data_IF_399287386760
#
_entry.id   IF_399287386760
#
_cell.length_a   1.000
_cell.length_b   1.000
_cell.length_c   1.000
_cell.angle_alpha   90.00
_cell.angle_beta   90.00
_cell.angle_gamma   90.00
#
_symmetry.space_group_name_H-M   'P 1'
#
loop_
_entity.id
_entity.type
_entity.pdbx_description
1 polymer ?
#
# COMPACT_ATOMS: atom_id res chain seq x y z
N UNK A 1 -4.93 -11.21 -19.04
CA UNK A 1 -3.44 -10.92 -18.46
C UNK A 1 -2.48 -10.17 -17.53
N UNK A 2 -3.69 -9.35 -17.21
CA UNK A 2 -2.63 -8.82 -15.78
C UNK A 2 -2.38 -9.46 -14.69
N UNK A 3 -2.75 -10.60 -14.82
CA UNK A 3 -2.63 -11.84 -13.73
C UNK A 3 -1.43 -12.40 -14.05
N UNK A 4 -0.41 -12.07 -15.02
CA UNK A 4 0.95 -13.10 -14.96
C UNK A 4 1.79 -11.81 -14.69
N UNK A 5 1.42 -10.61 -14.22
CA UNK A 5 2.69 -9.67 -14.34
C UNK A 5 2.79 -9.77 -12.29
N UNK A 6 4.22 -9.07 -12.37
CA UNK A 6 4.54 -8.78 -10.86
C UNK A 6 5.29 -7.40 -10.83
N UNK A 7 4.28 -6.41 -9.59
CA UNK A 7 4.75 -5.51 -9.87
C UNK A 7 5.40 -4.87 -8.61
N UNK A 8 6.97 -4.02 -8.33
CA UNK A 8 7.76 -3.53 -7.45
C UNK A 8 7.15 -1.93 -7.30
N UNK A 9 6.78 -1.87 -6.26
CA UNK A 9 5.78 0.12 -5.65
C UNK A 9 6.95 -0.01 -4.39
N UNK A 10 8.31 0.91 -4.54
CA UNK A 10 9.06 1.68 -4.16
C UNK A 10 8.61 2.97 -3.04
N UNK A 11 8.11 2.66 -2.10
CA UNK A 11 7.17 3.81 -1.11
C UNK A 11 5.49 3.59 -1.16
N UNK A 12 5.02 3.42 0.00
CA UNK A 12 3.67 3.13 0.08
C UNK A 12 2.93 4.19 0.90
N UNK A 13 3.59 5.74 0.67
CA UNK A 13 2.76 6.72 1.17
C UNK A 13 1.33 7.05 0.46
N UNK A 14 0.68 8.59 0.15
CA UNK A 14 -0.04 8.73 -0.26
C UNK A 14 -0.38 8.09 -1.98
N UNK A 15 0.76 8.33 -2.77
CA UNK A 15 0.56 7.80 -4.08
C UNK A 15 0.68 6.06 -4.05
N UNK A 16 1.76 5.53 -3.86
CA UNK A 16 2.05 4.27 -3.65
C UNK A 16 0.62 3.69 -3.07
N UNK A 17 0.48 3.74 -2.26
CA UNK A 17 -0.39 3.27 -1.86
C UNK A 17 -2.05 2.93 -2.15
N UNK A 18 -2.58 4.39 -2.59
CA UNK A 18 -3.47 3.67 -3.76
C UNK A 18 -3.09 3.10 -5.23
N UNK A 19 -1.88 3.14 -5.92
CA UNK A 19 -0.97 2.74 -6.51
C UNK A 19 -1.68 0.94 -6.21
N UNK A 20 -1.16 0.79 -5.75
CA UNK A 20 -0.81 -0.11 -4.32
C UNK A 20 -2.26 -1.13 -4.61
N UNK A 21 -3.33 -0.11 -4.11
CA UNK A 21 -4.95 -0.64 -4.60
C UNK A 21 -5.48 -0.87 -5.60
N UNK A 22 -5.34 0.13 -6.56
CA UNK A 22 -5.83 0.08 -7.24
C UNK A 22 -4.87 -1.11 -8.43
N UNK A 23 -4.00 -1.50 -8.51
CA UNK A 23 -3.17 -3.18 -8.95
C UNK A 23 -3.93 -3.83 -8.66
N UNK A 24 -3.96 -3.66 -7.45
CA UNK A 24 -4.54 -5.26 -6.53
C UNK A 24 -6.15 -5.60 -7.40
N UNK A 25 -6.97 -4.05 -6.92
CA UNK A 25 -8.05 -4.35 -7.25
C UNK A 25 -8.22 -4.84 -8.69
N UNK A 26 -7.32 -4.47 -9.40
CA UNK A 26 -7.12 -4.77 -11.09
C UNK A 26 -7.20 -6.57 -11.07
N UNK A 27 -6.48 -6.74 -9.95
CA UNK A 27 -6.05 -8.01 -10.00
C UNK A 27 -4.54 -8.23 -10.39
N UNK A 28 -3.53 -7.41 -10.05
CA UNK A 28 -2.36 -7.74 -10.21
C UNK A 28 -1.90 -9.17 -9.85
N UNK A 29 -0.88 -10.13 -10.63
CA UNK A 29 -0.21 -11.32 -9.99
C UNK A 29 0.42 -11.24 -8.77
N UNK A 30 0.95 -10.20 -8.43
CA UNK A 30 1.90 -10.00 -7.31
C UNK A 30 2.49 -8.55 -7.21
N UNK A 31 2.03 -8.27 -6.09
CA UNK A 31 2.79 -6.53 -5.38
C UNK A 31 4.02 -7.21 -5.01
N UNK A 32 4.99 -6.19 -5.02
CA UNK A 32 6.22 -6.13 -4.47
C UNK A 32 6.05 -4.82 -3.72
N UNK A 33 5.83 -4.74 -2.35
CA UNK A 33 5.99 -3.42 -1.27
C UNK A 33 7.05 -3.14 -0.77
N UNK A 34 7.51 -1.93 -0.78
CA UNK A 34 9.33 -1.28 -0.03
C UNK A 34 8.59 -0.08 0.49
N UNK A 35 8.97 -0.34 1.71
CA UNK A 35 8.23 1.43 2.71
C UNK A 35 9.42 1.03 3.91
N UNK A 36 10.15 2.02 4.19
CA UNK A 36 10.78 1.61 5.60
C UNK A 36 9.78 2.53 7.36
N UNK A 37 9.04 3.68 6.46
CA UNK A 37 7.95 4.31 7.28
C UNK A 37 7.32 3.58 7.85
N UNK A 38 6.57 4.18 9.25
CA UNK A 38 5.66 3.96 9.79
C UNK A 38 4.04 4.58 9.75
N UNK A 39 2.96 3.75 9.32
CA UNK A 39 1.88 5.08 9.50
C UNK A 39 1.80 5.44 10.52
N UNK A 40 1.65 7.30 10.37
CA UNK A 40 1.60 8.31 11.29
C UNK A 40 -0.30 8.61 11.36
N UNK A 41 -0.61 9.01 12.26
CA UNK A 41 -1.73 10.16 12.09
C UNK A 41 -1.93 11.06 10.89
N UNK A 42 -0.78 12.02 11.15
CA UNK A 42 -0.59 12.98 10.01
C UNK A 42 -0.58 12.62 8.45
N UNK A 43 -0.31 11.08 8.70
CA UNK A 43 -1.05 10.81 6.79
C UNK A 43 -2.41 10.70 6.81
N UNK A 44 -3.48 10.34 7.74
CA UNK A 44 -5.19 10.68 7.36
C UNK A 44 -5.25 11.41 6.66
N UNK A 45 -4.94 12.31 6.35
CA UNK A 45 -5.48 13.20 5.06
C UNK A 45 -5.07 13.12 4.16
N UNK A 46 -4.65 12.15 3.55
CA UNK A 46 -4.38 11.30 2.38
C UNK A 46 -5.68 9.64 2.77
N UNK A 47 -5.37 9.56 1.12
CA UNK A 47 -6.15 7.97 1.03
C UNK A 47 -5.73 6.44 1.84
N UNK A 48 -6.38 5.59 1.73
CA UNK A 48 -5.83 4.20 1.97
C UNK A 48 -5.92 4.06 3.45
N UNK A 49 -4.60 4.73 4.22
CA UNK A 49 -4.51 4.22 5.47
C UNK A 49 -5.83 4.78 6.24
N UNK A 50 -5.97 3.86 7.51
CA UNK A 50 -6.49 4.20 8.92
C UNK A 50 -5.80 4.54 9.62
N UNK A 51 -7.18 5.26 11.08
CA UNK A 51 -6.15 5.84 12.23
C UNK A 51 -5.88 4.88 13.10
N UNK A 52 -6.51 3.51 13.04
CA UNK A 52 -6.16 2.50 13.80
C UNK A 52 -4.91 1.60 13.69
N UNK A 53 -4.61 1.90 12.20
CA UNK A 53 -3.28 1.44 11.87
C UNK A 53 -2.10 1.88 12.13
N UNK A 54 -2.30 3.08 12.74
CA UNK A 54 -1.04 4.16 13.49
C UNK A 54 -0.29 3.32 13.86
N UNK A 55 1.48 3.48 13.97
CA UNK A 55 2.12 2.98 14.78
C UNK A 55 3.00 1.56 13.91
N UNK A 56 1.44 0.68 12.69
CA UNK A 56 2.46 0.27 11.99
C UNK A 56 3.16 0.47 11.21
N UNK A 57 3.85 -0.71 10.52
CA UNK A 57 4.51 -0.23 9.28
C UNK A 57 3.82 -0.25 8.27
N UNK A 58 4.02 0.42 7.16
CA UNK A 58 3.38 1.29 5.87
C UNK A 58 2.84 -0.23 5.14
N UNK A 59 4.24 -1.10 5.43
CA UNK A 59 4.03 -2.19 4.34
C UNK A 59 3.44 -3.35 4.69
N UNK A 60 3.39 -2.89 6.02
CA UNK A 60 2.18 -4.30 6.88
C UNK A 60 0.99 -4.28 6.97
N UNK A 61 0.41 -2.68 6.93
CA UNK A 61 -0.81 -1.90 7.21
C UNK A 61 -1.42 -1.99 5.47
N UNK A 62 -0.44 -2.08 4.45
CA UNK A 62 -0.70 -2.13 2.91
C UNK A 62 -1.62 -3.49 2.89
N UNK A 63 -0.47 -4.66 3.12
CA UNK A 63 -0.68 -6.07 2.41
C UNK A 63 -1.63 -6.24 3.33
N UNK A 64 -1.75 -5.92 4.86
CA UNK A 64 -3.59 -6.44 5.33
C UNK A 64 -4.48 -5.79 4.92
N UNK A 65 -4.32 -5.11 4.60
CA UNK A 65 -5.67 -4.02 3.70
C UNK A 65 -6.03 -4.35 2.18
N UNK A 66 -4.72 -4.85 1.53
CA UNK A 66 -4.97 -5.04 0.19
C UNK A 66 -5.42 -6.92 0.04
#
# INVERSE_FOLDING_TARGET
>A
KIRTYTVAVVGVGGVGSVTAEMLTRCGIGKLLLFDYDKVELANMNRLFFQPHQAGLSKVEAAEHTL
#
